data_IF_693258554987
#
_entry.id   IF_693258554987
#
_cell.length_a   1.000
_cell.length_b   1.000
_cell.length_c   1.000
_cell.angle_alpha   90.00
_cell.angle_beta   90.00
_cell.angle_gamma   90.00
#
_symmetry.space_group_name_H-M   'P 1'
#
loop_
_entity.id
_entity.type
_entity.pdbx_description
1 polymer ?
#
# COMPACT_ATOMS: atom_id res chain seq x y z
N UNK A 1 -16.84 41.06 -6.11
CA UNK A 1 -17.50 39.54 -5.96
C UNK A 1 -16.66 39.13 -7.10
N UNK A 2 -16.49 37.78 -6.88
CA UNK A 2 -15.91 37.22 -8.16
C UNK A 2 -16.86 37.14 -9.94
N UNK A 3 -16.47 37.91 -10.72
CA UNK A 3 -17.28 38.55 -11.83
C UNK A 3 -16.78 37.75 -13.03
N UNK A 4 -17.59 36.62 -13.57
CA UNK A 4 -17.06 35.57 -14.40
C UNK A 4 -16.33 36.16 -15.88
N UNK A 5 -16.66 37.11 -15.94
CA UNK A 5 -15.99 37.69 -16.75
C UNK A 5 -14.83 37.88 -17.65
N UNK A 6 -13.94 38.11 -15.69
CA UNK A 6 -12.56 38.50 -16.23
C UNK A 6 -11.93 37.62 -15.73
N UNK A 7 -12.58 36.17 -15.64
CA UNK A 7 -11.62 34.42 -15.14
C UNK A 7 -11.96 34.15 -16.35
N UNK A 8 -12.40 33.77 -17.33
CA UNK A 8 -12.79 33.04 -18.84
C UNK A 8 -13.89 31.92 -18.61
N UNK A 9 -14.62 32.04 -17.16
CA UNK A 9 -15.64 30.80 -16.69
C UNK A 9 -17.09 31.39 -16.75
N UNK A 10 -17.82 30.22 -17.03
CA UNK A 10 -18.95 30.60 -17.08
C UNK A 10 -19.66 31.09 -15.73
N UNK A 11 -20.66 31.81 -15.68
CA UNK A 11 -21.20 32.28 -14.65
C UNK A 11 -22.00 31.05 -13.82
N UNK A 12 -22.49 29.78 -14.48
CA UNK A 12 -23.09 28.38 -13.64
C UNK A 12 -21.62 28.00 -13.12
N UNK A 13 -20.15 27.74 -13.24
CA UNK A 13 -19.19 27.44 -12.50
C UNK A 13 -18.82 28.14 -11.49
N UNK A 14 -18.72 29.30 -11.40
CA UNK A 14 -18.99 30.04 -10.81
C UNK A 14 -19.93 30.35 -9.53
N UNK A 15 -21.27 30.28 -9.47
CA UNK A 15 -22.23 29.92 -8.54
C UNK A 15 -22.35 28.21 -8.46
N UNK A 16 -21.77 27.72 -9.60
CA UNK A 16 -21.58 26.42 -8.53
C UNK A 16 -20.70 26.28 -7.30
N UNK A 17 -19.30 26.72 -7.55
CA UNK A 17 -18.54 27.06 -6.46
C UNK A 17 -19.06 27.76 -5.30
N UNK A 18 -19.57 28.72 -5.51
CA UNK A 18 -19.66 29.79 -4.62
C UNK A 18 -20.65 28.80 -3.60
N UNK A 19 -21.82 27.93 -3.93
CA UNK A 19 -22.56 27.90 -3.85
C UNK A 19 -22.32 26.31 -3.02
N UNK A 20 -21.65 25.41 -3.18
CA UNK A 20 -20.22 24.38 -2.95
C UNK A 20 -19.45 24.95 -1.35
N UNK A 21 -18.80 26.39 -1.69
CA UNK A 21 -18.35 26.49 -0.26
C UNK A 21 -19.49 27.08 0.82
N UNK A 22 -20.51 28.05 0.48
CA UNK A 22 -21.62 28.23 1.27
C UNK A 22 -21.88 26.79 1.91
N UNK A 23 -22.27 25.67 1.33
CA UNK A 23 -23.11 24.53 1.92
C UNK A 23 -22.34 23.23 3.03
N UNK A 24 -20.74 23.46 1.89
CA UNK A 24 -20.12 22.23 2.44
C UNK A 24 -18.65 22.57 2.92
N UNK A 25 -18.54 23.87 2.69
CA UNK A 25 -17.00 24.58 2.58
C UNK A 25 -16.02 24.33 2.22
N UNK A 26 -16.40 23.76 0.97
CA UNK A 26 -15.51 22.91 -0.05
C UNK A 26 -15.21 24.21 -1.08
N UNK A 27 -13.64 24.05 -1.60
CA UNK A 27 -13.25 25.17 -2.63
C UNK A 27 -12.66 24.13 -3.43
N UNK A 28 -12.24 23.09 -3.52
CA UNK A 28 -12.00 21.96 -4.16
C UNK A 28 -13.15 21.35 -4.81
N UNK A 29 -13.17 20.93 -5.66
CA UNK A 29 -14.13 19.78 -6.67
C UNK A 29 -14.38 18.48 -5.39
N UNK A 30 -15.56 18.01 -5.43
CA UNK A 30 -16.41 17.32 -4.67
C UNK A 30 -15.55 15.82 -5.25
N UNK A 31 -15.38 15.13 -4.23
CA UNK A 31 -14.81 13.70 -4.49
C UNK A 31 -15.47 13.02 -5.35
N UNK A 32 -14.91 12.68 -6.53
CA UNK A 32 -16.13 11.49 -7.65
C UNK A 32 -15.84 10.28 -7.42
N UNK A 33 -17.33 10.06 -7.45
CA UNK A 33 -17.50 8.40 -7.17
C UNK A 33 -16.89 7.69 -8.13
N UNK A 34 -16.02 6.61 -7.68
CA UNK A 34 -15.40 5.61 -8.13
C UNK A 34 -15.97 4.32 -8.62
N UNK A 35 -15.24 3.75 -9.16
CA UNK A 35 -16.29 2.66 -9.93
C UNK A 35 -16.03 1.66 -8.18
N UNK A 36 -17.22 0.86 -8.30
CA UNK A 36 -17.43 -0.34 -7.04
C UNK A 36 -15.86 -1.59 -6.93
N UNK A 37 -15.40 -1.30 -5.96
CA UNK A 37 -14.03 -2.62 -5.78
C UNK A 37 -14.24 -3.86 -6.34
N UNK A 38 -13.76 -5.12 -6.53
CA UNK A 38 -14.32 -6.18 -7.14
C UNK A 38 -14.24 -6.96 -5.68
N UNK A 39 -13.52 -6.67 -4.52
CA UNK A 39 -12.93 -7.10 -2.90
C UNK A 39 -14.12 -6.46 -2.47
N UNK A 40 -14.38 -7.22 -1.25
CA UNK A 40 -15.31 -6.88 -0.28
C UNK A 40 -14.09 -6.68 1.08
N UNK A 41 -14.39 -5.85 2.01
CA UNK A 41 -13.80 -5.41 3.61
C UNK A 41 -13.79 -6.85 3.99
N UNK A 42 -14.40 -7.94 4.40
CA UNK A 42 -14.30 -9.23 4.84
C UNK A 42 -12.84 -9.90 3.87
N UNK A 43 -13.29 -9.73 2.45
CA UNK A 43 -12.26 -10.71 1.55
C UNK A 43 -10.68 -9.92 1.84
N UNK A 44 -10.87 -8.70 1.69
CA UNK A 44 -9.74 -8.18 2.48
C UNK A 44 -8.70 -8.26 3.72
N UNK A 45 -9.87 -8.34 4.82
CA UNK A 45 -9.28 -8.81 5.79
C UNK A 45 -8.59 -10.44 5.85
N UNK A 46 -9.22 -11.27 5.26
CA UNK A 46 -8.34 -12.23 4.95
C UNK A 46 -7.31 -12.04 4.23
N UNK A 47 -7.28 -11.78 3.27
CA UNK A 47 -5.74 -11.06 2.56
C UNK A 47 -5.10 -10.68 3.61
N UNK A 48 -5.37 -9.84 4.46
CA UNK A 48 -3.88 -9.46 4.99
C UNK A 48 -3.75 -10.14 5.98
N UNK A 49 -4.70 -10.98 6.68
CA UNK A 49 -4.44 -12.05 7.31
C UNK A 49 -3.56 -13.07 6.81
N UNK A 50 -3.86 -13.66 5.86
CA UNK A 50 -2.83 -15.05 5.12
C UNK A 50 -1.34 -14.18 4.70
N UNK A 51 -1.72 -12.62 4.52
CA UNK A 51 -0.47 -12.05 4.23
C UNK A 51 0.87 -12.11 5.47
N UNK A 52 -0.05 -11.56 6.78
CA UNK A 52 0.74 -11.63 7.64
C UNK A 52 1.10 -13.51 8.26
N UNK A 53 0.45 -13.95 7.98
CA UNK A 53 0.96 -15.37 8.39
C UNK A 53 1.94 -16.13 7.63
N UNK A 54 1.99 -15.79 5.92
CA UNK A 54 3.05 -15.89 5.25
C UNK A 54 3.61 -14.96 4.46
N UNK A 55 4.77 -14.23 5.43
CA UNK A 55 5.01 -12.70 4.80
C UNK A 55 5.60 -13.06 3.68
N UNK A 56 6.32 -14.06 3.09
CA UNK A 56 7.11 -14.31 2.00
C UNK A 56 6.60 -14.84 0.89
N UNK A 57 5.60 -15.39 1.04
CA UNK A 57 3.86 -15.70 0.23
C UNK A 57 4.24 -14.89 -1.67
N UNK A 58 3.80 -15.35 -2.59
CA UNK A 58 3.96 -14.51 -3.92
C UNK A 58 2.03 -14.32 -3.51
N UNK A 59 1.44 -13.02 -4.31
CA UNK A 59 0.35 -12.57 -4.31
C UNK A 59 -0.67 -13.61 -4.53
N UNK A 60 -0.47 -14.50 -5.88
CA UNK A 60 -0.97 -15.31 -6.13
C UNK A 60 -1.31 -16.62 -5.07
N UNK A 61 -0.57 -17.11 -4.26
CA UNK A 61 -0.27 -17.70 -3.27
C UNK A 61 -1.22 -17.38 -2.28
N UNK A 62 -0.99 -15.72 -1.98
CA UNK A 62 -2.06 -15.32 -0.85
C UNK A 62 -3.31 -15.59 -1.68
N UNK A 63 -3.56 -14.98 -2.87
CA UNK A 63 -4.82 -15.22 -3.47
C UNK A 63 -5.71 -16.37 -2.97
N UNK A 64 -4.92 -17.77 -2.96
CA UNK A 64 -5.47 -19.07 -3.07
C UNK A 64 -5.43 -19.04 -1.23
N UNK A 65 -4.58 -19.05 -0.80
CA UNK A 65 -4.92 -19.10 0.93
C UNK A 65 -6.13 -18.26 1.37
N UNK A 66 -6.13 -17.13 1.02
CA UNK A 66 -7.27 -16.37 1.30
C UNK A 66 -8.62 -16.46 0.66
N UNK A 67 -9.11 -17.49 -0.92
CA UNK A 67 -9.87 -17.47 -1.23
C UNK A 67 -10.51 -16.59 -2.13
N UNK A 68 -10.36 -15.74 -2.40
CA UNK A 68 -10.73 -14.23 -2.87
C UNK A 68 -10.55 -14.47 -4.64
N UNK A 69 -11.28 -14.87 -5.30
CA UNK A 69 -11.29 -14.57 -6.88
C UNK A 69 -10.95 -13.15 -7.35
N UNK A 70 -9.90 -12.83 -6.84
CA UNK A 70 -9.21 -11.87 -7.33
C UNK A 70 -7.37 -11.42 -7.92
N UNK A 71 -7.50 -10.55 -9.20
CA UNK A 71 -6.14 -10.73 -9.68
C UNK A 71 -5.35 -10.44 -8.78
N UNK A 72 -3.65 -11.32 -9.50
CA UNK A 72 -2.05 -10.37 -8.64
C UNK A 72 -2.26 -9.24 -8.38
N UNK A 73 -2.58 -8.46 -9.43
CA UNK A 73 -2.55 -7.33 -9.63
C UNK A 73 -3.15 -6.65 -8.47
N UNK A 74 -4.87 -6.99 -8.42
CA UNK A 74 -5.52 -6.37 -7.16
C UNK A 74 -5.05 -6.90 -6.03
N UNK A 75 -4.74 -7.82 -5.71
CA UNK A 75 -3.98 -8.33 -4.65
C UNK A 75 -2.91 -7.65 -4.11
N UNK A 76 -1.85 -7.16 -5.24
CA UNK A 76 -0.48 -6.37 -4.94
C UNK A 76 -0.94 -4.59 -4.48
N UNK A 77 -1.87 -4.63 -5.23
CA UNK A 77 -2.76 -2.93 -5.09
C UNK A 77 -3.27 -2.84 -3.40
N UNK A 78 -3.91 -4.48 -3.21
CA UNK A 78 -4.38 -4.25 -1.52
C UNK A 78 -3.12 -4.22 -0.53
N UNK A 79 -2.15 -4.88 -0.71
CA UNK A 79 -1.08 -5.00 0.34
C UNK A 79 -0.32 -3.96 -0.15
N UNK A 80 -0.27 -3.19 -0.82
CA UNK A 80 0.44 -1.46 -1.09
C UNK A 80 -0.06 -0.63 -0.07
N UNK A 81 -1.86 -0.54 -0.46
CA UNK A 81 -2.68 -0.28 0.20
C UNK A 81 -3.05 -0.06 2.26
N UNK A 82 -2.38 -1.29 2.10
CA UNK A 82 -2.37 -2.07 3.61
C UNK A 82 -0.83 -1.91 4.19
N UNK A 83 -0.08 -1.11 3.72
CA UNK A 83 1.63 -0.73 3.42
C UNK A 83 1.96 -2.40 4.17
N UNK A 84 1.61 -3.55 3.60
CA UNK A 84 2.47 -4.52 3.69
C UNK A 84 3.00 -4.90 2.65
N UNK A 85 4.69 -4.98 2.92
CA UNK A 85 5.59 -5.03 1.91
C UNK A 85 6.14 -6.17 2.59
N UNK A 86 7.01 -6.95 1.72
CA UNK A 86 8.00 -8.13 2.61
C UNK A 86 9.40 -8.05 1.18
N UNK A 87 10.69 -8.27 1.93
CA UNK A 87 11.68 -8.16 1.36
C UNK A 87 12.51 -9.48 1.40
N UNK A 88 12.99 -9.70 0.98
CA UNK A 88 13.82 -10.73 0.57
C UNK A 88 15.39 -10.90 0.86
N UNK A 89 15.90 -11.04 1.82
CA UNK A 89 17.67 -10.80 1.62
C UNK A 89 18.02 -11.90 0.67
N UNK A 90 18.83 -11.13 -0.11
CA UNK A 90 19.70 -11.26 -1.15
C UNK A 90 20.94 -12.23 -0.86
N UNK A 91 20.44 -13.43 -0.15
CA UNK A 91 21.52 -13.93 0.94
C UNK A 91 22.57 -14.94 -0.03
N UNK A 92 23.71 -14.44 0.23
CA UNK A 92 25.47 -15.01 -0.89
C UNK A 92 24.99 -16.39 0.38
N UNK A 93 24.36 -17.32 -0.19
CA UNK A 93 24.21 -18.63 -0.19
C UNK A 93 25.54 -19.71 0.45
N UNK A 94 26.98 -19.05 -0.18
CA UNK A 94 28.30 -19.84 0.30
C UNK A 94 28.87 -19.62 1.54
N UNK A 95 28.27 -19.54 2.56
CA UNK A 95 29.45 -19.94 4.19
C UNK A 95 29.10 -20.81 4.13
N UNK A 96 30.22 -22.05 4.37
CA UNK A 96 30.49 -23.42 5.38
C UNK A 96 30.17 -22.66 6.58
N UNK A 97 29.88 -23.81 7.21
CA UNK A 97 29.99 -23.92 9.06
C UNK A 97 31.23 -23.21 9.62
N UNK A 98 32.19 -24.10 8.47
CA UNK A 98 33.46 -23.30 9.15
C UNK A 98 33.99 -21.72 8.89
N UNK A 99 33.37 -21.16 7.97
CA UNK A 99 33.24 -19.93 7.93
C UNK A 99 32.23 -18.98 8.57
N UNK A 100 31.35 -19.67 9.02
CA UNK A 100 29.96 -19.37 10.21
C UNK A 100 30.75 -19.20 11.54
N UNK A 101 31.18 -19.85 11.88
CA UNK A 101 32.15 -20.09 13.03
C UNK A 101 33.21 -19.20 13.47
N UNK A 102 34.07 -19.24 12.21
CA UNK A 102 35.19 -18.40 12.04
C UNK A 102 34.79 -16.55 12.43
N UNK A 103 33.73 -16.36 11.96
CA UNK A 103 32.93 -15.16 11.55
C UNK A 103 32.31 -15.05 13.15
N UNK A 104 31.44 -15.06 13.65
CA UNK A 104 30.94 -15.36 14.94
C UNK A 104 32.13 -14.99 16.18
N UNK A 105 33.34 -16.17 16.03
CA UNK A 105 34.39 -16.31 17.11
C UNK A 105 35.14 -14.83 16.73
N UNK A 106 35.71 -14.34 15.98
CA UNK A 106 36.09 -13.01 15.46
C UNK A 106 35.00 -11.67 15.69
N UNK A 107 33.66 -11.98 15.65
CA UNK A 107 32.91 -11.17 16.14
C UNK A 107 32.68 -10.98 17.77
N UNK A 108 32.87 -11.89 18.35
CA UNK A 108 32.88 -12.42 20.15
C UNK A 108 34.02 -11.91 20.56
N UNK A 109 35.31 -11.89 19.82
CA UNK A 109 36.86 -11.16 20.22
C UNK A 109 36.55 -9.59 20.34
N UNK A 110 36.21 -9.21 19.04
CA UNK A 110 36.00 -7.73 18.75
C UNK A 110 35.02 -7.38 19.83
N UNK A 111 33.50 -7.74 20.19
CA UNK A 111 33.02 -7.24 21.77
C UNK A 111 33.60 -7.59 22.93
N UNK A 112 34.94 -8.22 23.54
CA UNK A 112 35.11 -8.18 24.27
C UNK A 112 36.93 -7.68 24.15
N UNK A 113 37.18 -7.21 23.22
CA UNK A 113 38.67 -6.37 23.51
C UNK A 113 38.63 -5.19 22.92
N UNK A 114 37.20 -4.86 21.94
CA UNK A 114 37.10 -2.88 21.50
C UNK A 114 36.56 -2.24 22.69
#
# INVERSE_FOLDING_TARGET
MLNSRDEGRSNKTVNRIVQAYKKEGRISGAPRKRHPRATTAAQDADIRKAAKETPFSTAREIAAAARVPASASTIKRWLAEAKLKSYFAAEKLLLSLSNRTARLRKSTWLLDHG
#
